data_IF_240039938344
#
_entry.id   IF_240039938344
#
_cell.length_a   1.000
_cell.length_b   1.000
_cell.length_c   1.000
_cell.angle_alpha   90.00
_cell.angle_beta   90.00
_cell.angle_gamma   90.00
#
_symmetry.space_group_name_H-M   'P 1'
#
loop_
_entity.id
_entity.type
_entity.pdbx_description
1 polymer ?
#
# COMPACT_ATOMS: atom_id res chain seq x y z
N UNK A 1 -12.76 0.26 44.51
CA UNK A 1 -12.02 -0.06 43.48
C UNK A 1 -11.58 1.28 43.38
N UNK A 2 -9.78 1.49 42.98
CA UNK A 2 -8.68 2.67 43.57
C UNK A 2 -8.81 3.58 42.51
N UNK A 3 -9.21 4.89 42.73
CA UNK A 3 -9.74 5.50 41.75
C UNK A 3 -8.31 5.70 40.34
N UNK A 4 -7.34 5.12 40.76
CA UNK A 4 -5.72 5.40 40.05
C UNK A 4 -5.88 4.30 39.28
N UNK A 5 -7.09 2.81 39.51
CA UNK A 5 -6.17 1.81 38.85
C UNK A 5 -7.99 1.81 37.55
N UNK A 6 -8.96 2.76 37.62
CA UNK A 6 -9.95 3.07 37.15
C UNK A 6 -9.18 3.91 35.80
N UNK A 7 -9.07 5.13 36.30
CA UNK A 7 -7.96 5.46 35.38
C UNK A 7 -6.77 5.10 34.38
N UNK A 8 -6.13 4.34 34.97
CA UNK A 8 -5.00 3.63 34.11
C UNK A 8 -6.18 2.40 33.41
N UNK A 9 -6.88 1.85 33.87
CA UNK A 9 -7.88 1.12 32.79
C UNK A 9 -8.51 1.91 31.64
N UNK A 10 -9.39 2.99 31.95
CA UNK A 10 -9.52 3.80 30.74
C UNK A 10 -8.60 4.30 29.40
N UNK A 11 -7.77 4.85 30.33
CA UNK A 11 -6.22 5.09 29.37
C UNK A 11 -5.98 3.58 28.38
N UNK A 12 -5.42 3.01 29.20
CA UNK A 12 -5.05 1.43 28.66
C UNK A 12 -6.19 0.97 27.49
N UNK A 13 -8.19 1.38 27.95
CA UNK A 13 -8.58 1.05 26.63
C UNK A 13 -8.43 2.38 25.64
N UNK A 14 -8.10 3.49 26.02
CA UNK A 14 -8.11 4.16 25.18
C UNK A 14 -7.39 4.23 24.06
N UNK A 15 -6.00 3.93 24.44
CA UNK A 15 -4.68 3.11 23.82
C UNK A 15 -5.04 2.15 22.84
N UNK A 16 -6.25 1.50 23.34
CA UNK A 16 -6.48 0.37 22.27
C UNK A 16 -7.44 0.21 21.29
N UNK A 17 -7.79 1.62 20.84
CA UNK A 17 -8.86 2.55 19.77
C UNK A 17 -8.28 3.18 18.55
N UNK A 18 -6.53 3.29 18.54
CA UNK A 18 -6.87 3.89 17.77
C UNK A 18 -4.91 3.58 17.29
N UNK A 19 -4.72 2.37 16.50
CA UNK A 19 -3.79 1.94 15.21
C UNK A 19 -4.27 0.78 14.78
N UNK A 20 -5.08 0.21 13.92
CA UNK A 20 -5.13 -1.01 13.67
C UNK A 20 -6.34 -0.52 12.58
N UNK A 21 -5.76 0.00 11.20
CA UNK A 21 -5.44 0.03 9.75
C UNK A 21 -4.81 -1.01 9.25
N UNK A 22 -5.22 -1.88 9.19
CA UNK A 22 -4.23 -3.03 8.71
C UNK A 22 -3.76 -2.37 7.23
N UNK A 23 -2.54 -2.78 6.93
CA UNK A 23 -2.01 -2.99 5.46
C UNK A 23 -3.09 -3.59 4.48
N UNK A 24 -3.79 -2.88 3.62
CA UNK A 24 -4.60 -3.94 2.84
C UNK A 24 -3.79 -4.05 1.63
N UNK A 25 -3.87 -5.70 1.19
CA UNK A 25 -3.62 -6.05 0.11
C UNK A 25 -4.07 -5.42 -1.91
N UNK A 26 -2.73 -5.16 -2.31
CA UNK A 26 -3.37 -4.69 -3.97
C UNK A 26 -3.28 -6.19 -4.49
N UNK A 27 -4.67 -6.60 -4.99
CA UNK A 27 -4.69 -8.16 -6.22
C UNK A 27 -3.60 -7.21 -7.42
N UNK A 28 -2.81 -7.86 -8.05
CA UNK A 28 -2.27 -7.81 -8.87
C UNK A 28 -2.63 -8.95 -10.23
N UNK A 29 -2.88 -8.20 -11.00
CA UNK A 29 -3.24 -9.10 -12.47
C UNK A 29 -2.09 -8.87 -13.31
N UNK A 30 -1.27 -9.79 -14.02
CA UNK A 30 -0.58 -9.24 -15.02
C UNK A 30 -1.11 -10.12 -16.50
N UNK A 31 -0.17 -9.37 -17.59
CA UNK A 31 -0.49 -9.96 -18.95
C UNK A 31 0.02 -11.50 -19.14
N UNK A 32 0.78 -11.76 -18.13
CA UNK A 32 1.67 -12.93 -18.53
C UNK A 32 1.81 -14.37 -17.67
N UNK A 33 2.12 -15.07 -18.49
CA UNK A 33 2.06 -16.33 -17.65
C UNK A 33 2.16 -16.86 -16.18
N UNK A 34 2.85 -15.77 -15.25
CA UNK A 34 3.60 -15.92 -13.81
C UNK A 34 2.37 -16.51 -13.13
N UNK A 35 2.56 -17.85 -12.85
CA UNK A 35 1.31 -18.19 -11.80
C UNK A 35 1.00 -17.21 -10.43
N UNK A 36 1.84 -16.71 -9.94
CA UNK A 36 1.95 -15.68 -9.28
C UNK A 36 2.68 -14.25 -9.55
N UNK A 37 2.67 -13.63 -9.23
CA UNK A 37 3.15 -12.28 -9.42
C UNK A 37 4.78 -11.69 -8.43
N UNK A 38 5.45 -11.56 -9.26
CA UNK A 38 7.01 -11.28 -9.04
C UNK A 38 7.19 -10.40 -7.32
N UNK A 39 5.66 -9.82 -6.97
CA UNK A 39 6.02 -8.38 -6.54
C UNK A 39 4.52 -8.69 -5.75
N UNK A 40 4.63 -8.22 -4.11
CA UNK A 40 3.01 -8.08 -3.58
C UNK A 40 2.76 -6.61 -3.25
N UNK A 41 2.01 -6.21 -3.18
CA UNK A 41 1.84 -4.50 -3.28
C UNK A 41 0.66 -4.38 -1.61
N UNK A 42 1.09 -3.86 -1.17
CA UNK A 42 0.09 -3.33 0.05
C UNK A 42 -0.05 -1.58 0.50
N UNK A 43 -1.59 -1.13 0.47
CA UNK A 43 -1.82 0.58 0.72
C UNK A 43 -1.78 0.38 2.42
N UNK A 44 -0.77 1.27 2.52
CA UNK A 44 -1.53 1.76 4.36
C UNK A 44 -2.34 3.13 3.78
N UNK A 45 -3.50 3.28 4.19
CA UNK A 45 -4.58 4.92 4.29
C UNK A 45 -4.13 5.58 5.40
N UNK A 46 -3.79 5.04 6.48
CA UNK A 46 -3.56 6.11 7.02
C UNK A 46 -2.23 7.27 6.89
N UNK A 47 -1.27 6.14 6.76
CA UNK A 47 0.33 7.37 6.64
C UNK A 47 0.21 7.40 4.72
N UNK A 48 -0.46 6.88 4.23
CA UNK A 48 -0.45 7.02 2.73
C UNK A 48 0.63 6.79 2.23
N UNK A 49 0.95 5.35 2.37
CA UNK A 49 1.58 4.42 1.78
C UNK A 49 1.74 3.79 1.07
N UNK A 50 2.39 3.08 -0.23
CA UNK A 50 2.20 1.97 -0.22
C UNK A 50 4.01 1.04 -0.09
N UNK A 51 3.38 -0.34 0.62
CA UNK A 51 4.61 -1.05 0.51
C UNK A 51 4.74 -2.01 -0.83
N UNK A 52 5.65 -2.36 -1.29
CA UNK A 52 6.01 -3.00 -2.40
C UNK A 52 7.36 -3.90 -1.78
N UNK A 53 6.77 -5.06 -1.90
CA UNK A 53 7.26 -6.13 -1.46
C UNK A 53 7.83 -7.22 -2.88
N UNK A 54 9.07 -7.31 -3.07
CA UNK A 54 9.75 -8.41 -4.06
C UNK A 54 9.91 -9.58 -3.34
N UNK A 55 9.59 -10.62 -3.81
CA UNK A 55 9.77 -11.83 -3.14
C UNK A 55 11.42 -12.14 -3.04
N UNK A 56 12.38 -11.69 -4.64
CA UNK A 56 13.56 -12.22 -4.49
C UNK A 56 13.92 -11.43 -4.93
N UNK A 57 15.52 -10.99 -5.13
CA UNK A 57 16.28 -10.42 -5.82
C UNK A 57 15.88 -8.92 -5.44
N UNK A 58 16.55 -8.12 -6.50
CA UNK A 58 17.01 -6.68 -6.41
C UNK A 58 16.39 -6.29 -7.91
N UNK A 59 15.36 -5.23 -7.74
CA UNK A 59 14.15 -5.17 -9.58
C UNK A 59 14.35 -3.44 -9.79
N UNK A 60 14.67 -2.64 -10.71
CA UNK A 60 13.82 -1.18 -10.76
C UNK A 60 12.46 -1.68 -10.71
N UNK A 61 11.75 -1.11 -10.34
CA UNK A 61 10.02 -1.21 -10.46
C UNK A 61 9.67 0.03 -10.80
N UNK A 62 8.89 0.14 -11.50
CA UNK A 62 8.20 1.88 -11.92
C UNK A 62 6.66 1.49 -11.58
N UNK A 63 6.37 2.34 -10.55
CA UNK A 63 5.14 2.63 -10.14
C UNK A 63 4.11 3.42 -10.57
N UNK A 64 3.08 3.41 -11.22
CA UNK A 64 2.25 4.30 -11.92
C UNK A 64 0.59 4.28 -11.06
N UNK A 65 0.57 5.45 -10.91
CA UNK A 65 -0.76 5.70 -10.11
C UNK A 65 -1.69 6.39 -10.71
N UNK A 66 -2.99 5.79 -11.26
CA UNK A 66 -3.99 6.94 -11.74
C UNK A 66 -5.57 6.91 -11.10
N UNK A 67 -6.23 7.70 -11.39
CA UNK A 67 -7.50 8.51 -10.72
C UNK A 67 -8.08 7.38 -11.69
N UNK A 68 -9.41 7.11 -11.76
CA UNK A 68 -10.90 6.64 -12.98
C UNK A 68 -10.61 7.79 -13.78
N UNK A 69 -10.43 8.85 -13.81
CA UNK A 69 -10.28 10.03 -14.57
C UNK A 69 -9.25 9.92 -15.74
N UNK A 70 -8.52 9.49 -15.21
CA UNK A 70 -6.96 9.37 -15.98
C UNK A 70 -5.74 10.32 -15.64
N UNK A 71 -6.37 10.92 -14.44
CA UNK A 71 -5.28 12.31 -13.77
C UNK A 71 -3.88 11.05 -13.11
N UNK A 72 -2.69 11.73 -13.15
CA UNK A 72 -1.93 10.75 -12.74
C UNK A 72 -1.26 11.18 -11.11
N UNK A 73 -1.20 10.30 -10.46
CA UNK A 73 -1.44 10.76 -8.66
C UNK A 73 0.05 10.34 -8.49
N UNK A 74 0.85 9.14 -9.44
CA UNK A 74 2.38 9.22 -8.89
C UNK A 74 2.55 8.06 -10.31
N UNK A 75 4.02 8.56 -10.48
CA UNK A 75 4.61 7.80 -12.04
C UNK A 75 6.27 7.91 -11.49
N UNK A 76 6.53 6.80 -10.49
CA UNK A 76 8.18 7.34 -9.55
C UNK A 76 8.73 5.55 -10.52
N UNK A 77 10.16 5.68 -10.58
CA UNK A 77 10.87 4.48 -10.56
C UNK A 77 11.91 4.82 -9.30
N UNK A 78 12.40 3.32 -8.81
CA UNK A 78 12.85 3.15 -7.39
C UNK A 78 13.48 1.45 -7.96
N UNK A 79 14.58 1.32 -7.19
CA UNK A 79 15.30 0.28 -7.19
C UNK A 79 15.06 -0.35 -5.82
N UNK A 80 13.89 -1.53 -5.81
CA UNK A 80 13.43 -2.21 -5.19
C UNK A 80 14.52 -3.36 -4.08
N UNK A 81 14.50 -3.72 -3.42
CA UNK A 81 15.46 -4.49 -2.78
C UNK A 81 15.31 -5.30 -1.61
N UNK A 82 14.01 -6.56 -1.86
CA UNK A 82 13.28 -7.09 -0.40
C UNK A 82 12.47 -6.14 -0.55
N UNK A 83 11.83 -5.30 0.36
CA UNK A 83 10.43 -4.48 0.65
C UNK A 83 11.15 -2.57 0.79
N UNK A 84 10.32 -2.45 0.06
CA UNK A 84 10.13 -0.43 -0.07
C UNK A 84 9.28 0.07 0.08
N UNK A 85 9.72 0.87 0.59
CA UNK A 85 8.16 2.13 1.10
C UNK A 85 7.74 3.34 -0.02
N UNK A 86 6.92 3.72 -0.63
CA UNK A 86 6.21 5.24 -1.34
C UNK A 86 5.32 5.82 -0.95
N UNK A 87 5.86 6.83 -0.33
CA UNK A 87 4.78 8.18 -0.01
C UNK A 87 3.64 8.17 -0.95
N UNK A 88 2.54 8.79 -0.33
CA UNK A 88 1.61 9.14 -1.87
C UNK A 88 0.80 10.42 -0.80
N UNK A 89 2.17 11.49 -0.88
CA UNK A 89 1.31 12.30 0.03
C UNK A 89 0.07 13.09 -0.76
N UNK A 90 -0.47 12.95 -1.77
CA UNK A 90 -0.93 13.88 -2.67
C UNK A 90 -2.47 12.53 -2.84
N UNK A 91 -2.54 11.05 -2.00
CA UNK A 91 -3.68 10.48 -2.67
C UNK A 91 -4.88 10.66 -1.52
N UNK A 92 -5.78 10.48 -2.41
CA UNK A 92 -6.99 10.94 -1.60
C UNK A 92 -8.17 10.15 -1.45
N UNK A 93 -9.41 9.94 -0.64
CA UNK A 93 -10.74 9.74 -0.80
C UNK A 93 -10.63 9.62 -2.50
N UNK A 94 -10.92 8.02 -3.11
CA UNK A 94 -11.27 7.86 -4.21
C UNK A 94 -10.86 6.53 -4.86
N UNK A 95 -11.27 5.89 -6.17
CA UNK A 95 -10.73 4.64 -6.90
C UNK A 95 -9.82 4.71 -7.67
N UNK A 96 -8.77 4.00 -7.87
CA UNK A 96 -7.38 4.12 -8.36
C UNK A 96 -6.72 2.73 -9.12
N UNK A 97 -6.39 3.22 -9.53
CA UNK A 97 -5.55 2.13 -10.75
C UNK A 97 -4.34 2.15 -10.77
N UNK A 98 -3.58 1.12 -10.51
CA UNK A 98 -2.07 0.77 -9.99
C UNK A 98 -1.22 0.00 -11.29
N UNK A 99 0.13 0.51 -11.67
CA UNK A 99 0.56 -0.15 -12.81
C UNK A 99 1.98 -0.40 -12.01
N UNK A 100 2.50 -1.92 -12.12
CA UNK A 100 3.84 -1.89 -11.81
C UNK A 100 4.61 -2.89 -13.31
N UNK A 101 5.64 -2.05 -13.66
CA UNK A 101 6.43 -2.33 -14.62
C UNK A 101 7.73 -2.54 -13.49
N UNK A 102 7.75 -4.40 -14.00
CA UNK A 102 9.28 -5.00 -14.00
C UNK A 102 9.73 -5.38 -14.80
N UNK A 103 11.01 -5.18 -15.35
CA UNK A 103 11.49 -5.67 -16.90
C UNK A 103 10.18 -5.57 -17.92
N UNK A 104 10.13 -6.81 -17.92
CA UNK A 104 9.17 -7.35 -19.52
C UNK A 104 7.75 -7.63 -18.68
N UNK A 105 7.40 -7.08 -17.68
CA UNK A 105 6.41 -7.54 -16.75
C UNK A 105 5.41 -6.39 -16.35
N UNK A 106 4.44 -6.28 -16.98
CA UNK A 106 3.25 -5.28 -16.01
C UNK A 106 2.17 -5.86 -15.65
N UNK A 107 1.93 -5.39 -14.81
CA UNK A 107 0.77 -5.92 -13.36
C UNK A 107 0.21 -4.43 -13.28
N UNK A 108 -1.55 -5.19 -13.09
CA UNK A 108 -2.40 -3.71 -12.67
C UNK A 108 -2.99 -4.57 -11.26
N UNK A 109 -3.40 -3.73 -10.91
CA UNK A 109 -4.22 -3.59 -9.86
C UNK A 109 -5.51 -2.41 -9.50
N UNK A 110 -6.45 -3.42 -8.95
CA UNK A 110 -7.15 -1.93 -8.90
C UNK A 110 -7.72 -1.97 -7.02
N UNK A 111 -8.04 -0.22 -6.87
CA UNK A 111 -8.17 -0.17 -5.00
C UNK A 111 -8.40 0.75 -4.82
N UNK A 112 -9.21 0.96 -3.81
CA UNK A 112 -10.18 2.56 -3.49
C UNK A 112 -9.65 2.92 -2.28
N UNK A 113 -9.29 4.68 -1.44
CA UNK A 113 -8.72 4.66 -0.52
C UNK A 113 -10.10 5.18 -0.14
N UNK A 114 -10.40 4.70 1.59
CA UNK A 114 -11.98 5.16 1.97
C UNK A 114 -11.47 6.19 3.29
N UNK A 115 -10.78 6.66 3.43
CA UNK A 115 -9.98 7.50 4.45
C UNK A 115 -9.45 8.50 4.20
#
# INVERSE_FOLDING_TARGET
MNMNRLLLVVMVLLCATISGFAKRKIDLNGQTRFPKPPIEVFIDEESKELTLDLRKGKENVRVVITDFSGNNICNDNMKVDGTCLLSLPMIQKGDYILYIFLEDVELQGFFEIKY
#
